data_IF_209607068111
#
_entry.id   IF_209607068111
#
_cell.length_a   1.000
_cell.length_b   1.000
_cell.length_c   1.000
_cell.angle_alpha   90.00
_cell.angle_beta   90.00
_cell.angle_gamma   90.00
#
_symmetry.space_group_name_H-M   'P 1'
#
loop_
_entity.id
_entity.type
_entity.pdbx_description
1 polymer ?
#
# COMPACT_ATOMS: atom_id res chain seq x y z
N UNK A 1 24.92 54.15 -14.30
CA UNK A 1 23.37 53.78 -13.62
C UNK A 1 22.74 52.50 -14.12
N UNK A 2 22.75 51.92 -15.18
CA UNK A 2 22.21 50.78 -15.76
C UNK A 2 22.43 49.91 -15.69
N UNK A 3 23.88 49.25 -14.58
CA UNK A 3 24.05 47.49 -14.87
C UNK A 3 23.74 47.20 -13.62
N UNK A 4 23.27 48.06 -12.70
CA UNK A 4 22.61 47.33 -11.40
C UNK A 4 20.99 47.13 -11.35
N UNK A 5 20.67 47.62 -12.59
CA UNK A 5 18.93 47.56 -12.38
C UNK A 5 19.38 45.93 -13.54
N UNK A 6 19.93 45.59 -14.22
CA UNK A 6 20.18 44.42 -14.89
C UNK A 6 20.90 43.41 -14.18
N UNK A 7 21.43 43.71 -13.02
CA UNK A 7 21.99 42.91 -11.98
C UNK A 7 20.72 42.27 -10.80
N UNK A 8 19.93 43.13 -10.82
CA UNK A 8 18.58 43.31 -10.06
C UNK A 8 17.71 41.96 -10.82
N UNK A 9 17.34 42.37 -11.98
CA UNK A 9 16.56 41.41 -12.99
C UNK A 9 16.67 39.97 -13.09
N UNK A 10 18.43 40.11 -13.30
CA UNK A 10 18.63 38.60 -12.71
C UNK A 10 18.59 37.87 -12.08
N UNK A 11 18.76 38.38 -11.04
CA UNK A 11 18.75 37.22 -9.07
C UNK A 11 17.05 36.98 -8.93
N UNK A 12 16.18 37.66 -9.71
CA UNK A 12 14.85 37.14 -9.39
C UNK A 12 14.08 36.24 -10.15
N UNK A 13 14.67 35.95 -11.41
CA UNK A 13 14.00 34.61 -12.07
C UNK A 13 14.79 33.21 -11.89
N UNK A 14 15.51 32.85 -10.75
CA UNK A 14 16.26 31.84 -9.96
C UNK A 14 15.09 31.10 -8.84
N UNK A 15 14.56 31.96 -8.73
CA UNK A 15 13.26 31.67 -7.65
C UNK A 15 12.03 30.65 -8.15
N UNK A 16 12.33 30.34 -9.76
CA UNK A 16 11.34 29.21 -10.05
C UNK A 16 11.35 27.58 -9.64
N UNK A 17 11.15 27.92 -8.26
CA UNK A 17 11.33 26.97 -7.39
C UNK A 17 10.24 25.85 -7.59
N UNK A 18 10.43 24.72 -8.42
CA UNK A 18 9.63 23.38 -8.98
C UNK A 18 9.35 23.18 -7.33
N UNK A 19 7.89 23.56 -7.46
CA UNK A 19 7.12 22.75 -6.03
C UNK A 19 6.75 20.95 -6.26
N UNK A 20 8.07 20.85 -5.61
CA UNK A 20 7.29 19.46 -5.76
C UNK A 20 6.16 19.02 -5.03
N UNK A 21 5.27 18.55 -5.90
CA UNK A 21 3.60 18.18 -5.94
C UNK A 21 3.83 16.96 -4.81
N UNK A 22 3.90 17.22 -3.23
CA UNK A 22 4.01 16.03 -2.71
C UNK A 22 2.63 15.34 -2.64
N UNK A 23 2.54 14.78 -3.44
CA UNK A 23 1.14 13.87 -3.48
C UNK A 23 0.95 13.25 -1.79
N UNK A 24 0.12 13.82 -1.14
CA UNK A 24 -0.11 13.03 -0.32
C UNK A 24 -0.74 12.05 -0.56
N UNK A 25 -0.14 11.18 -0.19
CA UNK A 25 -0.62 9.23 -0.64
C UNK A 25 -1.44 8.94 0.88
N UNK A 26 -2.00 9.86 1.32
CA UNK A 26 -2.80 9.71 2.43
C UNK A 26 -4.27 8.53 1.72
N UNK A 27 -4.97 8.64 0.88
CA UNK A 27 -6.09 7.87 0.56
C UNK A 27 -6.20 6.52 1.17
N UNK A 28 -4.80 5.76 1.18
CA UNK A 28 -4.49 4.39 1.78
C UNK A 28 -5.10 4.19 3.06
N UNK A 29 -4.78 5.28 4.34
CA UNK A 29 -4.14 4.95 5.24
C UNK A 29 -5.71 4.64 5.94
N UNK A 30 -5.57 4.28 7.24
CA UNK A 30 -7.09 3.60 7.57
C UNK A 30 -6.70 2.43 8.57
N UNK A 31 -7.83 1.87 8.77
CA UNK A 31 -7.95 0.30 9.07
C UNK A 31 -9.20 -0.10 8.03
N UNK A 32 -8.93 -1.20 7.55
CA UNK A 32 -9.56 -2.34 6.35
C UNK A 32 -9.89 -3.34 6.98
N UNK A 33 -11.19 -3.86 6.34
CA UNK A 33 -11.51 -5.19 6.61
C UNK A 33 -12.38 -5.83 5.49
N UNK A 34 -11.84 -7.12 5.64
CA UNK A 34 -13.01 -7.83 4.13
C UNK A 34 -12.79 -9.34 4.34
N UNK A 35 -13.15 -9.98 3.09
CA UNK A 35 -13.23 -11.52 3.41
C UNK A 35 -12.50 -11.75 1.95
N UNK A 36 -11.31 -12.07 2.34
CA UNK A 36 -9.63 -13.01 1.22
C UNK A 36 -10.42 -13.99 0.70
N UNK A 37 -10.53 -14.86 -0.37
CA UNK A 37 -10.95 -15.27 -1.01
C UNK A 37 -9.50 -16.14 -1.77
N UNK A 38 -8.91 -17.23 -1.95
CA UNK A 38 -8.36 -18.22 -3.11
C UNK A 38 -8.82 -19.44 -3.67
N UNK A 39 -9.01 -19.16 -4.76
CA UNK A 39 -9.30 -19.92 -5.62
C UNK A 39 -8.31 -21.43 -5.41
N UNK A 40 -9.10 -22.70 -5.23
CA UNK A 40 -8.14 -23.90 -6.15
C UNK A 40 -7.79 -24.78 -3.99
N UNK A 41 -8.06 -24.12 -2.93
CA UNK A 41 -6.97 -24.80 -1.61
C UNK A 41 -8.60 -25.17 -1.02
N UNK A 42 -8.44 -26.75 -1.27
CA UNK A 42 -9.61 -27.51 -0.63
C UNK A 42 -10.50 -27.35 0.75
N UNK A 43 -10.29 -26.44 1.90
CA UNK A 43 -10.15 -26.35 2.86
C UNK A 43 -10.97 -24.65 3.42
N UNK A 44 -10.56 -24.02 2.99
CA UNK A 44 -10.56 -22.54 3.44
C UNK A 44 -10.40 -21.71 2.41
N UNK A 45 -11.54 -21.41 1.61
CA UNK A 45 -11.66 -21.01 0.30
C UNK A 45 -11.64 -19.33 0.54
N UNK A 46 -11.72 -19.18 2.27
CA UNK A 46 -11.93 -17.73 2.25
C UNK A 46 -11.80 -17.24 4.13
N UNK A 47 -10.89 -16.46 4.40
CA UNK A 47 -10.53 -16.09 5.69
C UNK A 47 -10.88 -14.44 5.76
N UNK A 48 -10.99 -13.95 7.25
CA UNK A 48 -11.60 -12.87 6.92
C UNK A 48 -9.81 -12.01 7.16
N UNK A 49 -9.57 -10.90 6.57
CA UNK A 49 -8.94 -9.86 6.78
C UNK A 49 -9.03 -8.40 7.76
N UNK A 50 -7.79 -8.36 7.74
CA UNK A 50 -7.84 -6.78 8.80
C UNK A 50 -6.52 -6.31 8.15
N UNK A 51 -6.06 -4.78 7.78
CA UNK A 51 -4.94 -4.35 7.70
C UNK A 51 -5.42 -2.99 8.13
N UNK A 52 -4.26 -2.65 8.92
CA UNK A 52 -3.72 -0.58 8.82
C UNK A 52 -2.69 -0.97 8.66
N UNK A 53 -3.10 0.36 7.92
CA UNK A 53 -1.72 1.31 7.01
C UNK A 53 -1.85 2.17 7.52
N UNK A 54 -0.64 3.49 7.97
CA UNK A 54 -0.12 4.29 7.83
C UNK A 54 0.87 4.57 7.43
N UNK A 55 1.28 5.52 6.19
CA UNK A 55 1.92 5.91 5.48
C UNK A 55 3.43 7.18 6.22
N UNK A 56 2.54 7.56 7.16
CA UNK A 56 3.56 8.75 8.05
C UNK A 56 4.11 7.97 8.70
N UNK A 57 3.61 6.92 9.62
CA UNK A 57 4.37 6.19 10.35
C UNK A 57 4.96 5.07 9.90
N UNK A 58 4.81 4.42 9.03
CA UNK A 58 5.74 3.49 7.96
C UNK A 58 4.92 1.88 8.60
N UNK A 59 3.53 2.10 9.47
CA UNK A 59 3.30 0.86 9.67
C UNK A 59 2.22 0.32 9.08
N UNK A 60 2.43 -0.79 8.52
CA UNK A 60 1.88 -1.58 7.29
C UNK A 60 1.64 -3.16 8.28
N UNK A 61 0.25 -3.05 8.39
CA UNK A 61 0.39 -4.35 9.17
C UNK A 61 -1.45 -5.45 8.61
N UNK A 62 -0.95 -6.26 7.91
CA UNK A 62 -2.02 -7.77 8.19
C UNK A 62 -2.26 -8.79 9.05
N UNK A 63 -3.84 -8.39 9.62
CA UNK A 63 -3.86 -9.68 10.52
C UNK A 63 -4.69 -10.37 9.68
N UNK A 64 -5.24 -11.86 10.03
CA UNK A 64 -6.01 -13.08 9.39
C UNK A 64 -6.46 -13.41 10.72
N UNK A 65 -7.30 -13.19 11.54
CA UNK A 65 -8.34 -13.47 12.65
C UNK A 65 -8.81 -14.68 12.84
N UNK A 66 -9.48 -15.05 11.84
CA UNK A 66 -9.25 -16.67 11.51
C UNK A 66 -8.39 -17.67 11.19
N UNK A 67 -7.53 -17.41 11.17
CA UNK A 67 -6.04 -18.03 11.38
C UNK A 67 -5.32 -17.68 12.35
N UNK A 68 -5.41 -17.12 13.08
CA UNK A 68 -4.56 -16.50 14.00
C UNK A 68 -3.28 -16.37 13.72
N UNK A 69 -2.89 -15.53 12.21
CA UNK A 69 -1.47 -14.95 11.37
C UNK A 69 -1.39 -13.36 11.65
N UNK A 70 -0.32 -12.82 11.61
CA UNK A 70 -0.28 -11.39 11.55
C UNK A 70 0.94 -11.30 10.67
N UNK A 71 1.03 -10.14 9.72
CA UNK A 71 2.57 -10.15 8.88
C UNK A 71 2.13 -8.85 8.92
N UNK A 72 3.76 -7.94 8.97
CA UNK A 72 4.35 -6.92 8.97
C UNK A 72 4.64 -6.93 7.32
N UNK A 73 4.19 -5.55 6.45
CA UNK A 73 4.46 -5.37 4.78
C UNK A 73 5.46 -4.11 4.94
N UNK A 74 6.43 -4.37 4.08
CA UNK A 74 6.83 -2.89 3.27
C UNK A 74 6.70 -2.67 2.14
N UNK A 75 6.21 -0.85 2.31
CA UNK A 75 5.89 -0.12 0.61
C UNK A 75 6.97 -0.41 -0.06
N UNK A 76 6.75 -0.78 -0.85
CA UNK A 76 7.93 -0.80 -2.05
C UNK A 76 7.24 0.52 -3.46
N UNK A 77 6.07 1.06 -3.48
CA UNK A 77 5.67 1.89 -4.05
C UNK A 77 4.29 2.27 -4.12
N UNK A 78 3.84 3.79 -4.08
CA UNK A 78 2.82 4.35 -3.91
C UNK A 78 2.45 5.22 -5.00
N UNK A 79 1.37 5.24 -5.93
CA UNK A 79 0.43 6.43 -6.30
C UNK A 79 -0.57 6.79 -6.20
N UNK A 80 -1.29 7.49 -6.65
CA UNK A 80 -2.83 7.89 -6.57
C UNK A 80 -3.58 6.77 -6.41
N UNK A 81 -3.53 5.82 -6.76
CA UNK A 81 -4.54 4.44 -6.73
C UNK A 81 -4.33 3.22 -6.34
N UNK A 82 -2.63 3.35 -6.72
CA UNK A 82 -1.79 1.96 -6.12
C UNK A 82 -1.03 1.84 -5.16
N UNK A 83 -0.81 0.64 -4.40
CA UNK A 83 -0.02 0.59 -3.38
C UNK A 83 0.71 -0.85 -3.72
N UNK A 84 2.11 -0.94 -3.39
CA UNK A 84 3.04 -2.43 -3.86
C UNK A 84 3.54 -2.89 -2.31
N UNK A 85 3.33 -3.74 -1.83
CA UNK A 85 4.33 -4.44 -0.70
C UNK A 85 4.65 -5.72 -0.85
N UNK A 86 5.41 -5.94 -0.21
CA UNK A 86 6.41 -6.80 -0.02
C UNK A 86 6.42 -7.44 1.71
N UNK A 87 5.47 -8.64 1.84
CA UNK A 87 5.59 -8.91 3.16
C UNK A 87 6.87 -9.57 3.58
N UNK A 88 7.49 -9.18 4.73
CA UNK A 88 8.28 -9.46 5.15
C UNK A 88 8.22 -10.45 6.35
N UNK A 89 7.24 -10.32 7.50
CA UNK A 89 7.54 -11.24 8.36
C UNK A 89 5.89 -11.43 8.78
N UNK A 90 5.91 -12.78 9.21
CA UNK A 90 4.00 -13.42 9.05
C UNK A 90 4.92 -14.17 10.81
N UNK A 91 3.79 -13.91 11.50
CA UNK A 91 3.74 -14.34 12.79
C UNK A 91 3.10 -15.64 12.59
N UNK A 92 3.67 -17.02 12.96
CA UNK A 92 2.55 -18.23 12.70
C UNK A 92 3.12 -19.39 11.38
N UNK A 93 4.18 -18.92 10.56
CA UNK A 93 4.24 -19.46 9.04
C UNK A 93 3.86 -21.03 8.75
N UNK A 94 3.40 -21.83 9.83
CA UNK A 94 2.71 -22.80 9.94
C UNK A 94 1.48 -22.48 8.93
N UNK A 95 0.78 -21.89 9.25
CA UNK A 95 -0.27 -21.97 8.55
C UNK A 95 -0.27 -20.71 7.16
N UNK A 96 0.61 -20.15 7.18
CA UNK A 96 0.33 -18.80 6.39
C UNK A 96 2.08 -18.39 5.41
N UNK A 97 1.88 -18.42 4.49
CA UNK A 97 2.40 -18.26 3.57
C UNK A 97 3.18 -16.81 3.46
N UNK A 98 4.57 -16.42 3.62
CA UNK A 98 5.28 -15.59 3.44
C UNK A 98 5.71 -15.30 2.34
N UNK A 99 6.32 -14.03 2.31
CA UNK A 99 7.32 -13.37 1.07
C UNK A 99 6.68 -12.91 0.22
N UNK A 100 4.86 -13.19 0.03
CA UNK A 100 4.39 -13.06 -0.73
C UNK A 100 4.40 -11.25 -1.79
N UNK A 101 3.78 -10.69 -2.65
CA UNK A 101 3.41 -9.30 -3.32
C UNK A 101 2.11 -8.88 -2.82
N UNK A 102 1.93 -7.86 -2.10
CA UNK A 102 0.42 -7.35 -1.38
C UNK A 102 0.63 -6.17 -3.11
N UNK A 103 -0.75 -5.65 -3.80
CA UNK A 103 -1.11 -4.99 -3.97
C UNK A 103 -2.67 -4.59 -3.26
N UNK A 104 -2.46 -3.50 -3.27
CA UNK A 104 -3.72 -2.71 -2.68
C UNK A 104 -4.12 -1.33 -4.25
N UNK A 105 -5.35 -1.40 -4.73
CA UNK A 105 -6.06 -0.72 -5.43
C UNK A 105 -6.83 0.33 -4.95
N UNK A 106 -7.28 1.65 -4.90
CA UNK A 106 -8.18 2.38 -4.71
C UNK A 106 -9.49 1.97 -5.45
N UNK A 107 -10.93 1.39 -5.27
CA UNK A 107 -11.96 1.80 -5.74
C UNK A 107 -12.67 2.87 -5.03
N UNK A 108 -12.75 3.30 -4.43
CA UNK A 108 -13.60 4.06 -3.80
C UNK A 108 -13.09 4.96 -2.28
N UNK A 109 -13.23 5.81 -2.05
CA UNK A 109 -13.49 6.38 -0.74
C UNK A 109 -12.99 5.59 0.46
N UNK A 110 -13.49 4.76 0.37
CA UNK A 110 -14.25 3.34 1.44
C UNK A 110 -14.02 2.06 0.81
N UNK A 111 -13.98 2.13 0.01
CA UNK A 111 -13.30 0.44 -0.72
C UNK A 111 -12.01 0.32 -1.55
N UNK A 112 -10.83 -0.77 -0.98
CA UNK A 112 -9.66 -1.08 -1.94
C UNK A 112 -10.05 -2.67 -2.30
N UNK A 113 -9.36 -2.43 -3.32
CA UNK A 113 -8.74 -4.12 -3.31
C UNK A 113 -7.63 -4.73 -2.75
N UNK A 114 -7.64 -5.51 -2.67
CA UNK A 114 -6.44 -6.11 -1.94
C UNK A 114 -6.31 -7.45 -2.76
N UNK A 115 -5.02 -7.87 -3.72
CA UNK A 115 -4.40 -8.99 -4.42
C UNK A 115 -2.69 -9.24 -3.75
N UNK A 116 -3.07 -10.96 -3.69
CA UNK A 116 -1.95 -11.19 -3.17
C UNK A 116 -0.90 -11.85 -4.36
N UNK A 117 0.35 -11.85 -4.30
CA UNK A 117 1.08 -13.19 -5.29
C UNK A 117 1.95 -13.58 -4.68
N UNK A 118 2.11 -15.16 -4.66
CA UNK A 118 3.40 -15.85 -3.96
C UNK A 118 4.77 -15.28 -4.91
N UNK A 119 5.31 -15.96 -4.14
CA UNK A 119 6.50 -15.42 -4.55
C UNK A 119 6.77 -16.37 -6.01
N UNK A 120 7.69 -15.54 -6.68
CA UNK A 120 7.64 -15.87 -8.71
C UNK A 120 6.50 -16.10 -8.78
N UNK A 121 5.13 -15.72 -8.71
CA UNK A 121 4.19 -15.98 -9.13
C UNK A 121 3.36 -15.11 -9.78
N UNK A 122 3.24 -14.96 -11.02
CA UNK A 122 2.38 -13.69 -11.61
C UNK A 122 1.04 -13.81 -12.00
N UNK A 123 0.22 -14.63 -11.18
CA UNK A 123 -0.98 -15.00 -11.09
C UNK A 123 -1.13 -14.57 -9.46
N UNK A 124 -2.55 -13.98 -9.70
CA UNK A 124 -3.13 -13.26 -8.55
C UNK A 124 -3.52 -15.13 -7.72
N UNK A 125 -2.85 -15.17 -6.15
CA UNK A 125 -2.99 -16.14 -5.69
C UNK A 125 -4.18 -15.79 -5.01
N UNK A 126 -4.60 -15.02 -4.06
CA UNK A 126 -5.87 -13.92 -2.93
C UNK A 126 -6.14 -12.54 -3.51
N UNK A 127 -7.36 -12.86 -3.09
CA UNK A 127 -7.73 -11.60 -3.44
C UNK A 127 -8.83 -11.27 -2.21
N UNK A 128 -9.41 -9.99 -2.13
CA UNK A 128 -10.24 -9.59 -1.78
C UNK A 128 -11.08 -8.18 -1.87
N UNK A 129 -12.00 -7.66 -1.36
CA UNK A 129 -12.31 -6.45 -1.18
C UNK A 129 -12.36 -5.77 0.25
N UNK A 130 -12.01 -4.72 0.78
CA UNK A 130 -11.58 -4.94 2.06
C UNK A 130 -12.32 -3.19 1.66
N UNK A 131 -13.07 -2.81 2.99
CA UNK A 131 -14.36 -2.03 3.17
C UNK A 131 -13.45 -1.72 4.81
N UNK A 132 -13.55 0.28 4.61
CA UNK A 132 -12.87 1.06 5.43
C UNK A 132 -13.50 0.91 6.85
N UNK A 133 -12.79 0.84 7.93
CA UNK A 133 -13.48 0.57 9.37
C UNK A 133 -13.59 2.28 9.99
#
# INVERSE_FOLDING_TARGET
MNYIYTLILLLTMMMSSCSGQQTDNNWIDGKWSGIGFQPGYNIHDSWDIEVSLNTKQELFKIFYPSLDCSGDWMLINIDKRKATFKELNIDNTVLCSDNGTVIITKVDEHHISYSYYMENDKRVSSYATLSRN
#
